data_IF_137660353459
#
_entry.id   IF_137660353459
#
_cell.length_a   1.000
_cell.length_b   1.000
_cell.length_c   1.000
_cell.angle_alpha   90.00
_cell.angle_beta   90.00
_cell.angle_gamma   90.00
#
_symmetry.space_group_name_H-M   'P 1'
#
loop_
_entity.id
_entity.type
_entity.pdbx_description
1 polymer ?
#
# COMPACT_ATOMS: atom_id res chain seq x y z
N UNK A 1 0.21 45.59 -26.62
CA UNK A 1 -1.07 45.32 -27.21
C UNK A 1 -0.68 43.65 -26.66
N UNK A 2 -1.43 43.35 -25.57
CA UNK A 2 -1.48 42.29 -25.27
C UNK A 2 -2.16 41.44 -23.70
N UNK A 3 -3.38 42.30 -23.52
CA UNK A 3 -4.33 42.17 -22.82
C UNK A 3 -5.76 41.28 -23.15
N UNK A 4 -6.03 41.35 -24.71
CA UNK A 4 -7.03 40.34 -24.67
C UNK A 4 -6.61 38.82 -24.82
N UNK A 5 -5.71 38.78 -25.27
CA UNK A 5 -5.06 37.61 -25.38
C UNK A 5 -4.93 36.63 -23.90
N UNK A 6 -4.50 37.00 -23.19
CA UNK A 6 -4.83 36.86 -21.68
C UNK A 6 -5.80 36.41 -21.24
N UNK A 7 -6.97 37.50 -21.15
CA UNK A 7 -8.53 37.19 -21.12
C UNK A 7 -8.78 36.09 -21.77
N UNK A 8 -8.38 35.79 -23.10
CA UNK A 8 -9.38 34.70 -23.83
C UNK A 8 -8.42 33.48 -23.49
N UNK A 9 -7.85 33.04 -23.03
CA UNK A 9 -6.79 31.98 -22.18
C UNK A 9 -6.92 32.01 -20.85
N UNK A 10 -7.84 32.86 -20.21
CA UNK A 10 -8.61 32.67 -18.70
C UNK A 10 -9.85 32.05 -18.75
N UNK A 11 -10.49 32.90 -19.52
CA UNK A 11 -11.90 31.71 -20.03
C UNK A 11 -11.80 30.74 -20.50
N UNK A 12 -11.29 30.24 -21.38
CA UNK A 12 -11.00 28.94 -21.95
C UNK A 12 -10.62 27.98 -20.42
N UNK A 13 -10.02 28.43 -19.81
CA UNK A 13 -9.18 27.38 -18.95
C UNK A 13 -10.19 27.52 -17.70
N UNK A 14 -10.93 28.43 -17.42
CA UNK A 14 -12.57 28.28 -16.45
C UNK A 14 -13.48 27.81 -16.78
N UNK A 15 -13.51 27.52 -18.43
CA UNK A 15 -14.65 26.75 -18.99
C UNK A 15 -14.17 24.97 -19.23
N UNK A 16 -13.04 24.53 -18.74
CA UNK A 16 -12.72 23.39 -18.74
C UNK A 16 -12.62 22.84 -17.46
N UNK A 17 -13.23 23.97 -16.35
CA UNK A 17 -13.03 23.10 -15.01
C UNK A 17 -14.35 21.99 -14.49
N UNK A 18 -14.33 20.61 -14.26
CA UNK A 18 -15.31 19.63 -14.19
C UNK A 18 -16.43 19.97 -12.98
N UNK A 19 -17.18 20.09 -12.64
CA UNK A 19 -18.15 19.84 -11.92
C UNK A 19 -17.96 19.30 -10.93
N UNK A 20 -17.28 19.29 -9.47
CA UNK A 20 -17.47 18.70 -8.57
C UNK A 20 -18.20 17.83 -8.25
N UNK A 21 -18.17 16.57 -7.75
CA UNK A 21 -19.01 15.14 -7.41
C UNK A 21 -19.86 15.87 -6.49
N UNK A 22 -21.35 15.43 -6.43
CA UNK A 22 -22.07 15.34 -5.51
C UNK A 22 -21.79 14.86 -3.87
N UNK A 23 -21.44 15.57 -3.33
CA UNK A 23 -20.70 15.34 -1.40
C UNK A 23 -22.18 14.82 -0.89
N UNK A 24 -23.28 14.72 -0.54
CA UNK A 24 -24.75 14.66 -0.37
C UNK A 24 -24.50 13.45 0.42
N UNK A 25 -24.09 12.13 -0.33
CA UNK A 25 -23.41 11.01 0.04
C UNK A 25 -22.39 10.66 0.63
N UNK A 26 -22.05 10.03 1.85
CA UNK A 26 -20.86 9.56 1.89
C UNK A 26 -20.34 8.35 0.91
N UNK A 27 -18.91 8.91 0.63
CA UNK A 27 -18.04 7.60 -0.57
C UNK A 27 -18.63 6.63 -0.05
N UNK A 28 -18.26 5.22 -1.10
CA UNK A 28 -18.73 4.18 -1.19
C UNK A 28 -17.42 3.30 -0.68
N UNK A 29 -17.80 2.40 0.41
CA UNK A 29 -16.11 1.60 1.29
C UNK A 29 -15.28 1.40 0.04
N UNK A 30 -13.55 1.82 -0.06
CA UNK A 30 -12.63 1.59 -0.89
C UNK A 30 -11.86 0.39 -0.87
N UNK A 31 -12.13 0.20 0.34
CA UNK A 31 -11.52 -1.08 0.77
C UNK A 31 -11.71 -2.48 0.13
N UNK A 32 -13.10 -2.65 -0.28
CA UNK A 32 -13.36 -3.38 -1.87
C UNK A 32 -12.85 -3.71 -2.78
N UNK A 33 -12.60 -2.00 -3.38
CA UNK A 33 -12.59 -1.70 -4.41
C UNK A 33 -10.90 -2.10 -5.06
N UNK A 34 -10.21 -2.21 -3.95
CA UNK A 34 -8.72 -2.28 -3.97
C UNK A 34 -8.04 -3.42 -3.35
N UNK A 35 -8.21 -4.63 -3.51
CA UNK A 35 -7.95 -5.83 -2.87
C UNK A 35 -6.48 -6.31 -3.40
N UNK A 36 -5.86 -6.21 -4.77
CA UNK A 36 -4.69 -6.58 -5.15
C UNK A 36 -3.46 -5.34 -4.83
N UNK A 37 -4.39 -4.09 -4.07
CA UNK A 37 -2.69 -3.32 -3.60
C UNK A 37 -2.35 -3.62 -2.39
N UNK A 38 -3.84 -4.02 -1.45
CA UNK A 38 -3.56 -4.52 -0.35
C UNK A 38 -2.63 -5.95 -0.56
N UNK A 39 -2.83 -6.42 -0.99
CA UNK A 39 -2.27 -8.05 -1.34
C UNK A 39 -0.87 -8.27 -1.86
N UNK A 40 -0.27 -7.01 -2.29
CA UNK A 40 1.01 -6.67 -3.02
C UNK A 40 1.78 -5.69 -1.96
N UNK A 41 1.44 -5.40 -0.72
CA UNK A 41 1.74 -5.01 0.16
C UNK A 41 2.16 -5.95 1.53
N UNK A 42 0.69 -7.20 1.77
CA UNK A 42 1.12 -7.64 2.66
C UNK A 42 2.13 -8.97 2.07
N UNK A 43 1.95 -9.51 0.83
CA UNK A 43 2.51 -10.52 0.29
C UNK A 43 4.27 -10.81 0.70
N UNK A 44 4.57 -9.25 0.91
CA UNK A 44 6.30 -9.45 1.27
C UNK A 44 6.34 -9.62 2.37
N UNK A 45 5.60 -9.23 3.55
CA UNK A 45 5.37 -9.05 4.66
C UNK A 45 5.09 -10.72 5.47
N UNK A 46 4.25 -11.64 4.77
CA UNK A 46 3.63 -12.87 4.68
C UNK A 46 5.13 -13.71 4.29
N UNK A 47 5.84 -13.34 3.76
CA UNK A 47 7.24 -13.97 2.92
C UNK A 47 7.79 -14.06 4.30
N UNK A 48 8.25 -12.48 4.70
CA UNK A 48 9.26 -12.36 5.86
C UNK A 48 9.23 -13.09 6.83
N UNK A 49 8.12 -12.96 7.72
CA UNK A 49 7.24 -13.91 8.67
C UNK A 49 7.48 -15.35 8.58
N UNK A 50 7.52 -15.93 7.52
CA UNK A 50 7.97 -17.52 7.00
C UNK A 50 9.24 -17.62 7.01
N UNK A 51 10.03 -16.94 6.73
CA UNK A 51 11.33 -16.63 6.51
C UNK A 51 12.11 -16.62 7.77
N UNK A 52 11.70 -16.15 8.63
CA UNK A 52 12.03 -16.13 10.08
C UNK A 52 11.47 -16.96 11.34
N UNK A 53 10.36 -17.57 10.73
CA UNK A 53 9.81 -18.28 11.36
C UNK A 53 10.55 -19.76 11.23
N UNK A 54 11.06 -19.97 10.44
CA UNK A 54 11.80 -21.28 9.45
C UNK A 54 13.31 -21.08 10.46
N UNK A 55 13.93 -19.96 10.20
CA UNK A 55 15.12 -19.95 10.59
C UNK A 55 14.86 -20.04 11.97
N UNK A 56 13.95 -19.36 13.27
CA UNK A 56 13.81 -19.18 14.59
C UNK A 56 13.35 -20.80 14.67
N UNK A 57 13.25 -21.74 14.18
CA UNK A 57 13.02 -23.12 14.26
C UNK A 57 14.36 -24.22 13.80
N UNK A 58 15.07 -23.47 12.58
CA UNK A 58 16.35 -23.70 13.09
C UNK A 58 17.39 -23.93 14.52
N UNK A 59 17.55 -22.61 14.51
CA UNK A 59 18.19 -21.98 15.44
C UNK A 59 17.83 -23.08 17.00
N UNK A 60 16.69 -22.80 17.23
CA UNK A 60 15.93 -23.92 18.73
C UNK A 60 16.41 -25.07 18.24
N UNK A 61 16.25 -25.67 16.89
CA UNK A 61 16.64 -27.49 16.94
C UNK A 61 17.98 -27.28 17.03
N UNK A 62 18.89 -26.60 16.73
CA UNK A 62 20.42 -26.31 17.07
C UNK A 62 20.79 -26.13 18.52
N UNK A 63 20.21 -25.60 19.28
CA UNK A 63 20.13 -25.73 20.56
C UNK A 63 19.70 -26.81 21.06
N UNK A 64 18.76 -27.45 20.81
CA UNK A 64 18.47 -28.37 21.93
C UNK A 64 19.39 -29.58 21.22
N UNK A 65 20.01 -29.62 19.75
CA UNK A 65 21.11 -30.70 19.65
C UNK A 65 22.18 -30.45 20.38
N UNK A 66 23.03 -29.27 20.92
CA UNK A 66 24.23 -29.26 21.60
C UNK A 66 23.39 -29.49 22.72
N UNK A 67 22.13 -28.96 23.50
CA UNK A 67 22.09 -29.45 25.27
C UNK A 67 22.19 -30.71 25.33
N UNK A 68 21.54 -31.58 24.27
CA UNK A 68 21.65 -32.91 24.74
C UNK A 68 22.84 -33.39 24.73
N UNK A 69 23.82 -33.25 23.50
CA UNK A 69 25.16 -33.06 23.58
C UNK A 69 26.36 -32.85 24.70
N UNK A 70 25.41 -31.67 25.11
CA UNK A 70 26.58 -31.27 26.64
C UNK A 70 26.00 -31.92 27.50
N UNK A 71 24.86 -32.59 27.67
CA UNK A 71 24.10 -32.92 28.97
C UNK A 71 24.50 -34.49 29.20
N UNK A 72 24.80 -35.16 28.26
CA UNK A 72 25.40 -36.54 28.52
C UNK A 72 26.42 -36.49 29.08
#
# INVERSE_FOLDING_TARGET
MGVPALVLCAVALAACRAEPPPTERPPEPQAQAHTELRDAIQAPQDKARAVEQTLQEAAERQQAQAEDAEGG
#
